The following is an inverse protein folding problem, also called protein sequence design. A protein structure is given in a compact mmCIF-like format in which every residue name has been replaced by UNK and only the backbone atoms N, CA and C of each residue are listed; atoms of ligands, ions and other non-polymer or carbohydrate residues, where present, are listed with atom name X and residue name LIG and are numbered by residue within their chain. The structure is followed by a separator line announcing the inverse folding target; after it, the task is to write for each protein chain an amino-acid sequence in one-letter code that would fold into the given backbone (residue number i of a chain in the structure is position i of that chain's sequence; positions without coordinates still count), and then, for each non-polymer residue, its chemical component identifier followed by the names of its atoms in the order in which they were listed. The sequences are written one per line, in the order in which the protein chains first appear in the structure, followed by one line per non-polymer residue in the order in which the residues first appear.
data_IF_209175339359
#
_entry.id   IF_209175339359
#
_cell.length_a   1.000
_cell.length_b   1.000
_cell.length_c   1.000
_cell.angle_alpha   90.00
_cell.angle_beta   90.00
_cell.angle_gamma   90.00
#
_symmetry.space_group_name_H-M   'P 1'
#
loop_
_entity.id
_entity.type
_entity.pdbx_description
1 polymer ?
#
# COMPACT_ATOMS: atom_id res chain seq x y z
N UNK A 1 28.72 -9.82 8.90
CA UNK A 1 28.68 -8.85 9.85
C UNK A 1 29.73 -7.64 9.97
N UNK A 2 30.87 -7.41 9.62
CA UNK A 2 31.94 -6.08 9.53
C UNK A 2 31.58 -5.66 8.06
N UNK A 3 31.05 -6.43 6.88
CA UNK A 3 30.92 -5.79 5.55
C UNK A 3 29.84 -4.94 5.31
N UNK A 4 28.73 -5.57 6.19
CA UNK A 4 27.36 -4.25 6.29
C UNK A 4 27.46 -2.90 6.87
N UNK A 5 28.41 -3.36 8.21
CA UNK A 5 29.10 -1.78 8.82
C UNK A 5 29.25 -0.92 7.71
N UNK A 6 31.04 -2.11 6.79
CA UNK A 6 31.91 -0.96 6.03
C UNK A 6 30.76 -0.37 4.76
N UNK A 7 30.10 -1.23 3.99
CA UNK A 7 29.11 -0.78 3.59
C UNK A 7 28.29 0.42 3.30
N UNK A 8 27.71 0.38 4.99
CA UNK A 8 27.06 1.91 5.38
C UNK A 8 27.57 2.81 6.02
N UNK A 9 29.07 2.58 6.13
CA UNK A 9 29.83 3.84 6.49
C UNK A 9 30.05 4.05 5.04
N UNK A 10 30.27 3.47 4.19
CA UNK A 10 31.00 3.89 2.25
C UNK A 10 29.79 4.60 2.19
N UNK A 11 28.49 4.26 2.35
CA UNK A 11 27.62 5.05 1.63
C UNK A 11 27.25 6.33 2.35
N UNK A 12 27.03 6.12 3.92
CA UNK A 12 27.34 7.46 4.79
C UNK A 12 28.44 8.41 3.90
N UNK A 13 29.84 8.42 3.96
CA UNK A 13 30.83 9.25 3.86
C UNK A 13 30.73 9.31 2.00
N UNK A 14 30.26 8.41 1.36
CA UNK A 14 29.89 8.74 -0.69
C UNK A 14 28.95 9.81 -0.33
N UNK A 15 27.83 10.05 -0.06
CA UNK A 15 26.65 10.39 0.07
C UNK A 15 27.37 12.28 0.63
N UNK A 16 27.62 12.14 1.83
CA UNK A 16 28.13 13.71 2.68
C UNK A 16 29.44 14.04 1.67
N UNK A 17 30.64 13.29 1.00
CA UNK A 17 31.78 13.99 0.22
C UNK A 17 31.03 14.29 -0.98
N UNK A 18 29.32 13.69 -1.78
CA UNK A 18 28.85 14.47 -2.82
C UNK A 18 28.37 15.76 -2.57
N UNK A 19 27.65 15.95 -1.44
CA UNK A 19 26.84 16.77 -0.96
C UNK A 19 27.66 18.19 -0.54
N UNK A 20 29.25 18.02 -0.17
CA UNK A 20 30.20 18.73 -0.46
C UNK A 20 30.55 19.06 -1.42
N UNK A 21 30.78 18.40 -2.04
CA UNK A 21 31.05 18.66 -3.61
C UNK A 21 30.35 19.64 -4.33
N UNK A 22 28.94 19.10 -4.35
CA UNK A 22 27.79 19.83 -4.74
C UNK A 22 27.70 21.70 -3.97
N UNK A 23 27.52 21.65 -2.88
CA UNK A 23 28.11 22.96 -2.10
C UNK A 23 28.67 23.48 -2.88
N UNK A 24 30.42 23.13 -3.03
CA UNK A 24 30.88 23.57 -3.52
C UNK A 24 31.13 24.19 -4.79
N UNK A 25 30.34 23.30 -5.52
CA UNK A 25 30.14 23.53 -7.13
C UNK A 25 29.20 24.68 -7.32
N UNK A 26 27.94 25.07 -6.41
CA UNK A 26 27.30 25.98 -6.63
C UNK A 26 27.90 27.40 -5.76
N UNK A 27 29.07 27.42 -4.64
CA UNK A 27 29.84 28.72 -4.27
C UNK A 27 30.26 29.01 -5.68
N UNK A 28 31.30 28.45 -6.48
CA UNK A 28 32.25 28.19 -7.60
C UNK A 28 31.32 28.81 -8.66
N UNK A 29 29.99 28.67 -9.03
CA UNK A 29 29.10 28.43 -9.89
C UNK A 29 28.65 30.07 -9.47
N UNK A 30 28.06 30.55 -8.38
CA UNK A 30 27.56 31.83 -7.82
C UNK A 30 28.85 32.92 -7.99
N UNK A 31 29.38 32.48 -8.25
CA UNK A 31 30.91 33.66 -7.91
C UNK A 31 31.28 34.15 -9.27
N UNK A 32 30.84 33.55 -10.09
CA UNK A 32 31.52 33.52 -12.11
C UNK A 32 30.05 34.44 -12.39
N UNK A 33 30.33 35.43 -13.03
CA UNK A 33 29.72 36.07 -13.72
C UNK A 33 28.68 35.99 -15.54
N UNK A 34 30.29 35.37 -15.96
CA UNK A 34 29.69 34.56 -17.42
C UNK A 34 29.52 33.18 -17.25
N UNK A 35 28.39 33.13 -18.07
CA UNK A 35 27.97 31.26 -18.58
C UNK A 35 28.86 30.54 -18.87
N UNK A 36 29.33 31.04 -19.99
CA UNK A 36 30.37 30.57 -20.51
C UNK A 36 31.40 29.61 -19.32
N UNK A 37 31.96 30.61 -18.52
CA UNK A 37 32.65 29.94 -17.48
C UNK A 37 32.50 29.36 -16.17
N UNK A 38 31.06 28.86 -16.55
CA UNK A 38 30.12 28.19 -15.03
C UNK A 38 30.33 26.52 -15.21
N UNK A 39 30.89 26.07 -16.60
CA UNK A 39 30.78 25.11 -17.24
C UNK A 39 31.74 24.49 -16.58
N UNK A 40 32.80 24.54 -16.12
CA UNK A 40 33.85 23.93 -15.62
C UNK A 40 33.53 23.65 -14.28
N UNK A 41 32.76 24.36 -13.36
CA UNK A 41 32.23 24.24 -12.14
C UNK A 41 31.08 23.09 -11.60
N UNK A 42 30.22 23.07 -12.90
CA UNK A 42 29.00 22.16 -12.84
C UNK A 42 30.18 20.83 -13.51
N UNK A 43 30.74 20.54 -14.54
CA UNK A 43 31.62 19.62 -14.45
C UNK A 43 32.44 18.91 -13.73
N UNK A 44 33.06 19.16 -13.03
CA UNK A 44 33.93 19.18 -11.60
C UNK A 44 33.57 19.55 -10.41
N UNK A 45 32.31 19.85 -9.67
CA UNK A 45 31.90 19.56 -8.28
C UNK A 45 30.34 18.71 -8.81
N UNK A 46 29.63 19.39 -9.87
CA UNK A 46 28.21 19.28 -9.67
C UNK A 46 27.70 17.55 -9.97
N UNK A 47 28.08 17.24 -10.91
CA UNK A 47 28.01 16.08 -12.13
C UNK A 47 28.39 14.67 -11.34
N UNK A 48 29.79 15.33 -10.67
CA UNK A 48 30.51 14.25 -9.48
C UNK A 48 30.17 14.06 -7.90
N UNK A 49 29.60 15.08 -7.74
CA UNK A 49 28.87 15.29 -6.44
C UNK A 49 27.24 14.59 -6.47
N UNK A 50 26.40 14.94 -7.25
CA UNK A 50 25.36 13.88 -7.65
C UNK A 50 25.74 12.32 -7.86
N UNK A 51 26.50 12.37 -8.90
CA UNK A 51 27.02 10.37 -8.90
C UNK A 51 27.08 10.29 -7.66
N UNK A 52 27.88 10.51 -6.59
CA UNK A 52 28.22 10.12 -5.33
C UNK A 52 27.08 10.51 -4.41
N UNK A 53 26.57 11.09 -4.32
CA UNK A 53 25.22 11.46 -3.61
C UNK A 53 24.15 10.14 -4.02
N UNK A 54 24.00 9.45 -5.54
CA UNK A 54 23.00 8.58 -5.70
C UNK A 54 23.52 7.35 -5.72
N UNK A 55 25.11 6.86 -5.50
CA UNK A 55 25.60 5.92 -4.93
C UNK A 55 25.73 5.28 -3.90
N UNK A 56 25.59 6.42 -2.86
CA UNK A 56 25.59 6.64 -1.43
C UNK A 56 24.48 5.99 -0.91
N UNK A 57 23.15 6.68 -1.64
CA UNK A 57 21.76 6.69 -1.72
C UNK A 57 21.36 4.87 -1.93
N UNK A 58 22.10 4.78 -2.94
CA UNK A 58 21.92 2.96 -3.20
C UNK A 58 22.82 2.12 -2.12
N UNK A 59 23.86 2.51 -1.83
CA UNK A 59 24.77 1.59 -0.55
C UNK A 59 23.53 1.99 0.60
N UNK A 60 23.21 2.43 0.72
CA UNK A 60 21.88 2.67 1.91
C UNK A 60 20.86 2.18 2.20
N UNK A 61 20.27 2.41 0.65
CA UNK A 61 18.95 1.60 0.68
C UNK A 61 18.92 0.38 -0.14
N UNK A 62 20.20 -0.31 0.08
CA UNK A 62 19.98 -1.75 -0.32
C UNK A 62 20.24 -2.64 0.73
N UNK A 63 20.18 -2.44 1.59
CA UNK A 63 18.94 -3.34 2.79
C UNK A 63 17.58 -3.63 1.98
N UNK A 64 17.29 -4.72 2.05
CA UNK A 64 15.86 -5.08 1.77
C UNK A 64 15.25 -4.83 2.67
N UNK A 65 13.71 -4.18 2.75
CA UNK A 65 12.96 -3.98 3.61
C UNK A 65 13.38 -5.02 4.57
N UNK A 66 13.12 -5.01 5.94
CA UNK A 66 12.99 -6.94 6.83
C UNK A 66 11.54 -6.72 6.42
N UNK A 67 11.28 -8.04 5.60
CA UNK A 67 10.23 -8.81 5.23
C UNK A 67 9.44 -8.79 6.67
N UNK A 68 8.67 -8.00 7.08
CA UNK A 68 8.01 -8.40 8.68
C UNK A 68 8.03 -9.89 8.31
N UNK A 69 8.27 -10.66 9.02
CA UNK A 69 8.39 -12.01 9.08
C UNK A 69 6.84 -11.72 9.99
N UNK A 70 6.12 -12.05 8.59
CA UNK A 70 4.82 -12.80 9.17
C UNK A 70 4.31 -13.49 10.10
N UNK A 71 4.16 -13.51 11.66
CA UNK A 71 4.43 -14.79 12.40
C UNK A 71 3.88 -15.52 12.11
N UNK A 72 4.46 -16.73 11.30
CA UNK A 72 3.84 -17.79 10.87
C UNK A 72 4.06 -18.81 12.01
N UNK A 73 3.02 -18.38 13.17
CA UNK A 73 2.61 -18.99 14.10
C UNK A 73 1.65 -19.53 13.28
N UNK A 74 0.83 -20.81 13.64
CA UNK A 74 -0.38 -21.20 12.94
C UNK A 74 -1.06 -20.29 12.73
N UNK A 75 -1.17 -19.75 11.46
CA UNK A 75 -2.35 -18.55 11.59
C UNK A 75 -3.38 -19.88 11.34
N UNK A 76 -4.59 -19.32 12.31
CA UNK A 76 -5.58 -19.90 12.17
C UNK A 76 -6.23 -19.00 11.21
N UNK A 77 -6.62 -19.56 10.27
CA UNK A 77 -7.63 -19.11 9.10
C UNK A 77 -8.24 -18.03 9.38
N UNK A 78 -8.79 -16.94 8.87
CA UNK A 78 -9.71 -16.21 9.35
C UNK A 78 -11.05 -16.78 9.86
N UNK A 79 -11.76 -16.58 11.00
CA UNK A 79 -12.67 -17.94 10.67
C UNK A 79 -13.96 -17.15 9.85
N UNK A 80 -14.19 -17.41 8.78
CA UNK A 80 -14.74 -17.01 7.58
C UNK A 80 -16.07 -16.92 8.34
N UNK A 81 -16.83 -16.24 8.72
CA UNK A 81 -18.29 -15.53 9.15
C UNK A 81 -19.21 -16.95 9.00
N UNK A 82 -18.88 -18.15 9.62
CA UNK A 82 -20.19 -19.19 8.87
C UNK A 82 -21.40 -17.55 8.30
N UNK A 83 -21.86 -18.25 7.05
CA UNK A 83 -22.71 -17.20 6.74
C UNK A 83 -23.57 -17.67 7.06
N UNK A 84 -24.80 -17.04 7.97
CA UNK A 84 -25.69 -17.55 8.82
C UNK A 84 -26.72 -18.40 7.88
N UNK A 85 -26.90 -19.51 8.37
CA UNK A 85 -27.86 -20.36 7.27
C UNK A 85 -29.05 -20.26 8.25
N UNK A 86 -30.17 -19.93 7.69
CA UNK A 86 -31.68 -19.90 8.41
C UNK A 86 -32.32 -21.21 7.75
N UNK A 87 -32.43 -22.39 7.98
CA UNK A 87 -33.59 -22.82 7.98
C UNK A 87 -35.11 -22.66 7.52
N UNK A 88 -35.17 -21.34 8.43
CA UNK A 88 -36.69 -20.76 8.18
C UNK A 88 -37.08 -19.82 6.91
N UNK A 89 -38.98 -20.46 6.22
CA UNK A 89 -38.96 -19.66 5.33
C UNK A 89 -38.87 -18.56 5.23
N UNK A 90 -38.41 -18.56 3.81
CA UNK A 90 -38.70 -17.10 2.79
C UNK A 90 -39.16 -15.84 3.31
N UNK A 91 -38.74 -14.91 3.46
CA UNK A 91 -39.90 -13.40 3.73
C UNK A 91 -39.64 -12.42 2.84
N UNK A 92 -40.05 -12.03 2.56
CA UNK A 92 -40.58 -11.01 1.58
C UNK A 92 -40.22 -9.48 2.20
N UNK A 93 -40.43 -7.84 1.83
CA UNK A 93 -41.12 -6.66 1.64
C UNK A 93 -41.89 -6.40 0.98
N UNK A 94 -42.53 -5.47 1.87
CA UNK A 94 -44.23 -5.19 0.76
C UNK A 94 -43.75 -4.33 -0.05
N UNK A 95 -44.39 -4.91 -1.45
CA UNK A 95 -44.10 -4.14 -2.83
C UNK A 95 -42.74 -4.81 -3.23
N UNK A 96 -42.24 -5.19 -2.50
CA UNK A 96 -40.67 -5.98 -3.20
C UNK A 96 -40.97 -7.15 -3.88
N UNK A 97 -39.99 -7.40 -4.95
CA UNK A 97 -40.28 -8.32 -6.05
C UNK A 97 -39.60 -9.66 -5.65
N UNK A 98 -39.01 -9.46 -4.25
CA UNK A 98 -37.59 -10.31 -3.98
C UNK A 98 -37.90 -11.44 -2.81
N UNK A 99 -37.80 -12.91 -3.29
CA UNK A 99 -37.41 -13.91 -1.36
C UNK A 99 -36.49 -13.65 -1.07
N UNK A 100 -36.82 -13.17 0.08
CA UNK A 100 -35.35 -13.17 0.82
C UNK A 100 -35.29 -14.22 2.55
N UNK A 101 -34.23 -14.72 2.52
CA UNK A 101 -33.75 -15.38 4.17
C UNK A 101 -33.84 -14.51 5.36
N UNK A 102 -34.53 -15.45 6.36
CA UNK A 102 -35.20 -14.00 6.92
C UNK A 102 -34.18 -13.39 7.94
N UNK A 103 -32.84 -13.82 7.79
CA UNK A 103 -31.31 -13.11 8.54
C UNK A 103 -30.61 -12.39 7.15
N UNK A 104 -31.29 -12.24 5.92
CA UNK A 104 -30.67 -11.43 4.93
C UNK A 104 -30.43 -9.50 5.47
N UNK A 105 -29.38 -8.92 5.10
CA UNK A 105 -29.12 -7.73 5.92
C UNK A 105 -29.91 -6.66 4.87
N UNK A 106 -30.47 -7.00 4.37
CA UNK A 106 -31.92 -6.45 3.54
C UNK A 106 -33.04 -6.14 4.30
N UNK A 107 -33.30 -7.03 5.29
CA UNK A 107 -34.86 -7.36 5.14
C UNK A 107 -34.66 -6.45 6.86
N UNK A 108 -32.72 -7.35 7.64
CA UNK A 108 -32.58 -6.81 8.80
C UNK A 108 -32.97 -5.65 8.82
N UNK A 109 -33.99 -5.16 9.92
CA UNK A 109 -34.25 -3.98 10.54
C UNK A 109 -35.69 -3.07 9.74
N UNK A 110 -36.54 -3.91 9.30
CA UNK A 110 -37.64 -3.55 8.12
C UNK A 110 -38.45 -3.98 9.29
N UNK A 111 -39.53 -3.06 9.80
CA UNK A 111 -40.75 -3.08 10.35
C UNK A 111 -41.60 -4.25 9.37
N UNK A 112 -41.71 -3.97 8.36
CA UNK A 112 -42.91 -4.78 7.53
C UNK A 112 -42.49 -5.95 6.70
N UNK A 113 -41.63 -6.72 7.39
CA UNK A 113 -41.34 -8.06 6.43
C UNK A 113 -42.29 -8.75 7.15
N UNK A 114 -42.82 -9.52 5.82
CA UNK A 114 -43.62 -11.04 5.81
C UNK A 114 -43.22 -11.89 5.21
N UNK A 115 -43.86 -13.09 6.01
CA UNK A 115 -43.90 -14.24 4.76
C UNK A 115 -44.19 -14.33 3.61
N UNK A 116 -42.65 -15.24 3.05
CA UNK A 116 -42.94 -14.75 1.46
C UNK A 116 -44.20 -15.77 0.63
N UNK A 117 -44.88 -16.84 1.40
CA UNK A 117 -45.98 -17.77 0.84
C UNK A 117 -45.51 -18.29 -0.28
N UNK A 118 -46.66 -18.20 -0.89
CA UNK A 118 -46.35 -19.05 -2.86
C UNK A 118 -46.62 -17.90 -3.84
N UNK A 119 -46.38 -16.74 -3.19
CA UNK A 119 -45.76 -15.73 -4.35
C UNK A 119 -45.06 -15.74 -5.09
N UNK A 120 -45.05 -15.78 -6.80
CA UNK A 120 -44.00 -15.96 -7.09
C UNK A 120 -42.73 -14.80 -7.06
N UNK A 121 -41.99 -15.06 -6.62
CA UNK A 121 -41.17 -13.79 -6.26
C UNK A 121 -39.47 -14.63 -6.64
N UNK A 122 -38.56 -13.50 -7.00
CA UNK A 122 -37.32 -13.75 -7.58
C UNK A 122 -36.26 -13.79 -6.26
N UNK A 123 -35.18 -15.11 -6.44
CA UNK A 123 -34.84 -15.26 -5.25
C UNK A 123 -33.65 -14.06 -5.04
N UNK A 124 -33.37 -13.07 -4.05
CA UNK A 124 -32.63 -12.59 -3.81
C UNK A 124 -30.98 -12.51 -3.84
N UNK A 125 -29.99 -12.47 -4.94
CA UNK A 125 -28.91 -12.53 -5.10
C UNK A 125 -28.33 -12.31 -4.11
N UNK A 126 -28.25 -11.87 -3.23
CA UNK A 126 -27.22 -11.85 -1.78
C UNK A 126 -27.52 -12.53 -0.72
N UNK A 127 -28.73 -13.08 -0.45
CA UNK A 127 -29.08 -14.46 0.64
C UNK A 127 -29.39 -15.39 -0.10
N UNK A 128 -29.51 -15.75 -1.15
CA UNK A 128 -29.74 -17.01 -2.14
C UNK A 128 -30.46 -17.96 -1.12
N UNK A 129 -31.74 -17.80 -1.11
CA UNK A 129 -32.69 -18.14 0.05
C UNK A 129 -32.93 -19.53 0.13
N UNK A 130 -32.84 -20.27 -1.46
CA UNK A 130 -32.80 -21.63 -1.61
C UNK A 130 -31.68 -22.16 -2.17
N UNK A 131 -30.55 -21.72 -1.57
CA UNK A 131 -29.37 -22.41 -1.95
C UNK A 131 -28.54 -22.94 -0.94
#
# INVERSE_FOLDING_TARGET
MPTSRLLWWGGVAAAATGAVLCVLGWYGVSGERFAERQVPYLASCTVPGAALIVAGAVLLGGAPPPRRAAEDGPREPPAVPERPSSDAPPVRVPGGTLAHRPDCPLVAGKADVAPAGDAALEPCPVCEPEG
#
